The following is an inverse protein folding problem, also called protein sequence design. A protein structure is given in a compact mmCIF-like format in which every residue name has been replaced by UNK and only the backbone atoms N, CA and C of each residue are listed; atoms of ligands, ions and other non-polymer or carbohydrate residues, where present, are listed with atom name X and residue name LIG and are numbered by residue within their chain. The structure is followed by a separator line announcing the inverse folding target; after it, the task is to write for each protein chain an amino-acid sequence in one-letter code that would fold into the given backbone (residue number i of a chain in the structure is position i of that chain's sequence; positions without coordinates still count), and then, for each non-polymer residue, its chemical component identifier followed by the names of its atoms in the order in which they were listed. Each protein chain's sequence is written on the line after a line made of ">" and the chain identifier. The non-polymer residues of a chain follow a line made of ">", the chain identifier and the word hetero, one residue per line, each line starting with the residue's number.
data_IF_139032137511
#
_entry.id   IF_139032137511
#
_cell.length_a   1.000
_cell.length_b   1.000
_cell.length_c   1.000
_cell.angle_alpha   90.00
_cell.angle_beta   90.00
_cell.angle_gamma   90.00
#
_symmetry.space_group_name_H-M   'P 1'
#
loop_
_entity.id
_entity.type
_entity.pdbx_description
1 polymer ?
#
# COMPACT_ATOMS: atom_id res chain seq x y z
N UNK A 1 3.31 14.94 -4.05
CA UNK A 1 2.74 14.53 -2.77
C UNK A 1 2.93 15.60 -1.46
N UNK A 2 1.31 15.82 -1.03
CA UNK A 2 2.19 17.14 0.10
C UNK A 2 2.63 16.79 1.35
N UNK A 3 3.12 16.87 1.83
CA UNK A 3 4.50 16.40 3.44
C UNK A 3 3.28 17.58 4.51
N UNK A 4 2.82 16.68 5.29
CA UNK A 4 2.27 17.77 6.44
C UNK A 4 2.88 17.00 8.10
N UNK A 5 3.90 17.93 8.96
CA UNK A 5 4.27 17.18 10.08
C UNK A 5 2.98 16.59 11.26
N UNK A 6 3.42 15.69 12.13
CA UNK A 6 2.09 15.91 13.28
C UNK A 6 1.94 17.25 13.78
N UNK A 7 2.97 17.90 13.70
CA UNK A 7 2.98 18.94 14.94
C UNK A 7 1.79 20.21 14.32
N UNK A 8 2.20 20.26 12.73
CA UNK A 8 1.26 20.90 12.04
C UNK A 8 -0.01 20.48 12.18
N UNK A 9 -0.45 19.25 12.10
CA UNK A 9 -1.60 18.55 11.86
C UNK A 9 -2.31 18.77 13.51
N UNK A 10 -1.48 18.45 14.25
CA UNK A 10 -1.56 18.72 15.79
C UNK A 10 -2.88 20.32 15.83
N UNK A 11 -1.53 21.56 15.43
CA UNK A 11 -2.09 23.09 15.50
C UNK A 11 -3.53 22.91 14.55
N UNK A 12 -3.75 22.12 13.31
CA UNK A 12 -4.87 22.37 12.46
C UNK A 12 -5.98 21.89 13.61
N UNK A 13 -5.76 20.56 14.01
CA UNK A 13 -6.55 19.89 15.13
C UNK A 13 -7.50 21.13 15.62
N UNK A 14 -6.33 21.44 16.49
CA UNK A 14 -6.42 22.84 17.96
C UNK A 14 -6.97 23.84 17.26
N UNK A 15 -7.15 24.47 16.41
CA UNK A 15 -7.77 25.33 16.14
C UNK A 15 -9.25 25.12 15.87
N UNK A 16 -9.73 24.06 15.30
CA UNK A 16 -10.75 24.04 15.13
C UNK A 16 -11.66 23.27 16.48
N UNK A 17 -11.10 22.04 17.18
CA UNK A 17 -11.57 21.70 17.96
C UNK A 17 -11.44 22.64 20.10
N UNK A 18 -9.89 23.05 19.96
CA UNK A 18 -9.81 23.68 21.19
C UNK A 18 -9.77 25.35 20.96
N UNK A 19 -10.06 25.68 19.46
CA UNK A 19 -10.42 27.39 19.39
C UNK A 19 -8.47 27.42 19.61
N UNK A 20 -7.91 26.72 20.04
CA UNK A 20 -6.32 27.02 20.00
C UNK A 20 -5.11 26.24 19.08
N UNK A 21 -4.05 27.03 18.64
CA UNK A 21 -3.16 26.45 17.76
C UNK A 21 -2.10 26.17 18.03
N UNK A 22 -1.88 26.51 19.71
CA UNK A 22 -0.40 25.87 20.18
C UNK A 22 -0.16 24.75 20.42
N UNK A 23 0.33 23.70 20.20
CA UNK A 23 0.63 22.84 20.42
C UNK A 23 0.99 22.49 21.97
N UNK A 24 1.30 23.60 22.10
CA UNK A 24 2.48 23.54 23.40
C UNK A 24 1.29 23.40 24.95
N UNK A 25 -0.29 24.24 24.42
CA UNK A 25 -1.21 24.15 25.33
C UNK A 25 -1.47 22.54 25.55
N UNK A 26 -1.45 21.88 24.52
CA UNK A 26 -1.96 20.64 24.88
C UNK A 26 -2.09 19.55 25.51
N UNK A 27 -2.97 19.05 26.12
CA UNK A 27 -2.55 18.49 27.39
C UNK A 27 -1.86 17.10 26.63
N UNK A 28 -0.85 16.35 27.52
CA UNK A 28 0.29 14.82 27.13
C UNK A 28 -1.38 13.55 26.63
N UNK A 29 -2.52 13.75 27.81
CA UNK A 29 -3.44 12.82 26.86
C UNK A 29 -3.79 13.50 25.91
N UNK A 30 -4.56 14.21 25.62
CA UNK A 30 -4.82 14.67 24.12
C UNK A 30 -3.88 14.70 23.17
N UNK A 31 -2.79 15.13 23.21
CA UNK A 31 -1.98 14.89 22.41
C UNK A 31 -1.54 13.14 21.79
N UNK A 32 -2.12 12.61 22.66
CA UNK A 32 -1.75 10.89 22.19
C UNK A 32 -2.84 10.31 21.97
N UNK A 33 -3.97 10.79 22.11
CA UNK A 33 -5.67 10.52 21.70
C UNK A 33 -5.59 10.97 20.54
N UNK A 34 -5.02 12.07 20.32
CA UNK A 34 -5.29 12.47 18.54
C UNK A 34 -4.40 11.80 17.73
N UNK A 35 -2.68 11.84 18.18
CA UNK A 35 -2.51 10.84 17.61
C UNK A 35 -2.82 9.63 17.11
N UNK A 36 -3.17 8.78 18.15
CA UNK A 36 -3.98 7.56 18.11
C UNK A 36 -4.90 7.60 16.83
N UNK A 37 -5.45 8.77 16.85
CA UNK A 37 -6.61 8.91 15.63
C UNK A 37 -6.21 9.05 14.82
N UNK A 38 -5.32 9.57 14.42
CA UNK A 38 -4.17 10.20 13.12
C UNK A 38 -3.70 9.19 12.60
N UNK A 39 -2.95 7.82 13.33
CA UNK A 39 -2.52 6.97 12.63
C UNK A 39 -4.09 5.95 12.48
N UNK A 40 -4.94 5.81 12.82
CA UNK A 40 -6.41 5.36 12.37
C UNK A 40 -6.63 6.33 11.21
N UNK A 41 -6.90 7.36 11.04
CA UNK A 41 -7.42 7.72 9.74
C UNK A 41 -5.67 7.04 8.64
N UNK A 42 -4.41 7.58 9.07
CA UNK A 42 -3.75 7.34 7.82
C UNK A 42 -3.83 5.32 7.43
N UNK A 43 -4.27 4.51 8.94
CA UNK A 43 -4.19 3.30 8.40
C UNK A 43 -5.98 3.06 7.15
N UNK A 44 -6.53 4.12 7.68
CA UNK A 44 -8.28 3.30 6.74
C UNK A 44 -7.30 4.11 5.05
N UNK A 45 -6.71 5.26 5.15
CA UNK A 45 -6.47 5.54 3.99
C UNK A 45 -5.36 4.77 3.06
N UNK A 46 -4.19 4.02 3.80
CA UNK A 46 -3.98 3.56 2.85
C UNK A 46 -4.47 1.99 2.59
N UNK A 47 -5.49 1.45 3.17
CA UNK A 47 -6.29 0.36 2.67
C UNK A 47 -7.16 1.10 1.46
N UNK A 48 -7.61 2.07 1.74
CA UNK A 48 -8.72 2.41 0.69
C UNK A 48 -8.49 2.47 -0.81
N UNK A 49 -6.93 2.29 -0.95
CA UNK A 49 -6.94 2.54 -2.37
C UNK A 49 -5.15 1.41 -2.61
N UNK A 50 -4.77 1.05 -3.72
CA UNK A 50 -3.53 1.18 -4.22
C UNK A 50 -2.74 2.30 -4.53
N UNK A 51 -2.22 3.26 -3.57
CA UNK A 51 -2.03 4.28 -3.78
C UNK A 51 -0.23 3.88 -4.50
N UNK A 52 0.24 4.72 -5.46
CA UNK A 52 1.35 4.80 -6.05
C UNK A 52 2.49 4.92 -4.95
N UNK A 53 2.41 6.08 -4.31
CA UNK A 53 3.18 6.75 -3.40
C UNK A 53 3.57 5.62 -2.08
N UNK A 54 2.90 4.69 -1.96
CA UNK A 54 3.53 3.33 -1.43
C UNK A 54 3.77 1.78 -2.05
N UNK A 55 3.55 2.41 -3.33
CA UNK A 55 4.58 1.21 -4.21
C UNK A 55 5.65 1.58 -4.42
N UNK A 56 6.39 0.11 -4.30
CA UNK A 56 7.98 0.20 -3.78
C UNK A 56 8.51 -1.53 -4.30
N UNK A 57 9.68 -1.60 -4.61
CA UNK A 57 10.34 -2.90 -5.12
C UNK A 57 11.27 -3.29 -3.94
N UNK A 58 11.55 -4.56 -3.44
CA UNK A 58 12.47 -4.91 -2.46
C UNK A 58 13.41 -5.95 -3.44
N UNK A 59 14.72 -5.47 -3.37
CA UNK A 59 15.60 -6.48 -3.55
C UNK A 59 16.25 -7.42 -2.47
N UNK A 60 15.67 -8.64 -2.98
CA UNK A 60 15.89 -9.46 -2.13
C UNK A 60 16.87 -10.52 -1.89
N UNK A 61 17.42 -11.27 -1.39
CA UNK A 61 17.98 -12.53 -1.69
C UNK A 61 17.48 -14.01 -1.22
N UNK A 62 17.35 -14.68 -2.37
CA UNK A 62 16.78 -16.27 -1.85
C UNK A 62 17.46 -17.17 -1.21
N UNK A 63 16.52 -17.34 -0.49
CA UNK A 63 16.86 -18.56 0.70
C UNK A 63 16.48 -19.59 -0.16
N UNK A 64 17.57 -20.76 -0.10
CA UNK A 64 16.88 -22.24 -0.67
C UNK A 64 16.84 -23.34 0.47
N UNK A 65 15.79 -23.52 0.42
CA UNK A 65 16.12 -25.32 1.62
C UNK A 65 15.14 -26.04 0.72
N UNK A 66 15.66 -26.98 0.34
CA UNK A 66 14.75 -28.38 -0.26
C UNK A 66 13.95 -28.11 -1.39
N UNK A 67 14.10 -27.27 -2.42
CA UNK A 67 13.55 -27.43 -3.36
C UNK A 67 13.03 -26.27 -3.84
N UNK A 68 12.49 -25.03 -2.69
CA UNK A 68 11.53 -24.33 -2.94
C UNK A 68 12.44 -23.04 -2.91
N UNK A 69 12.08 -22.36 -3.30
CA UNK A 69 13.09 -20.52 -3.13
C UNK A 69 12.10 -19.88 -1.97
N UNK A 70 12.37 -19.46 -1.01
CA UNK A 70 11.85 -18.72 0.25
C UNK A 70 12.40 -17.18 0.04
N UNK A 71 11.60 -16.20 0.59
CA UNK A 71 12.42 -14.78 0.05
C UNK A 71 11.51 -14.11 1.49
N UNK A 72 12.26 -13.76 2.29
CA UNK A 72 11.43 -13.02 3.35
C UNK A 72 11.63 -11.92 3.04
N UNK A 73 9.95 -11.28 3.18
CA UNK A 73 9.63 -9.74 2.88
C UNK A 73 9.97 -8.93 4.02
N UNK A 74 9.93 -7.68 3.69
CA UNK A 74 10.58 -6.59 4.52
C UNK A 74 9.28 -6.47 5.29
N UNK A 75 9.73 -5.58 6.60
CA UNK A 75 8.24 -5.46 7.78
C UNK A 75 7.30 -4.65 7.73
N UNK A 76 8.05 -3.47 6.07
CA UNK A 76 6.61 -2.91 6.06
C UNK A 76 6.25 -3.25 4.42
N UNK A 77 6.17 -4.81 4.39
CA UNK A 77 5.04 -4.96 3.46
C UNK A 77 3.87 -5.00 3.96
N UNK A 78 2.97 -4.69 2.69
CA UNK A 78 1.50 -4.71 3.04
C UNK A 78 0.65 -5.78 2.09
N UNK A 79 1.24 -5.88 0.82
CA UNK A 79 0.76 -6.74 0.12
C UNK A 79 1.15 -6.69 -1.54
N UNK A 80 1.02 -7.77 -2.24
CA UNK A 80 2.06 -7.57 -3.31
C UNK A 80 1.00 -6.89 -4.53
N UNK A 81 2.04 -5.95 -5.40
CA UNK A 81 1.66 -5.64 -6.74
C UNK A 81 0.46 -6.50 -7.03
N UNK A 82 -0.54 -5.98 -8.16
CA UNK A 82 -1.56 -6.63 -8.88
C UNK A 82 -1.24 -7.84 -10.01
N UNK A 83 -0.08 -7.45 -10.44
CA UNK A 83 0.63 -8.36 -10.91
C UNK A 83 1.96 -8.30 -10.50
N UNK A 84 2.02 -9.31 -9.80
CA UNK A 84 4.07 -9.50 -9.00
C UNK A 84 4.41 -9.94 -10.24
N UNK A 85 5.46 -9.00 -11.74
CA UNK A 85 6.15 -9.52 -11.64
C UNK A 85 7.77 -9.80 -11.19
N UNK A 86 7.99 -11.09 -10.09
CA UNK A 86 9.27 -11.20 -9.77
C UNK A 86 10.65 -11.45 -10.64
N UNK A 87 11.46 -10.36 -10.90
CA UNK A 87 12.72 -10.49 -12.01
C UNK A 87 13.74 -11.04 -10.58
N UNK A 88 14.50 -12.06 -11.38
CA UNK A 88 15.55 -12.84 -10.84
C UNK A 88 16.51 -12.45 -12.07
N UNK A 89 17.87 -12.47 -11.33
CA UNK A 89 19.06 -12.21 -11.75
C UNK A 89 19.15 -10.60 -12.62
N UNK A 90 18.55 -9.77 -12.83
CA UNK A 90 18.46 -8.83 -13.80
C UNK A 90 18.14 -8.86 -14.73
N UNK A 91 17.77 -10.04 -15.33
CA UNK A 91 17.47 -10.63 -16.95
C UNK A 91 15.94 -11.02 -17.24
N UNK A 92 15.48 -11.55 -16.10
CA UNK A 92 14.30 -12.30 -16.67
C UNK A 92 13.03 -11.67 -15.58
N UNK A 93 11.66 -10.91 -16.01
CA UNK A 93 10.73 -11.08 -15.34
C UNK A 93 9.22 -12.33 -15.66
N UNK A 94 9.08 -12.51 -14.62
CA UNK A 94 8.07 -13.68 -14.90
C UNK A 94 7.26 -13.06 -14.29
N UNK A 95 6.26 -13.38 -14.35
CA UNK A 95 4.37 -13.20 -13.79
C UNK A 95 4.00 -14.67 -13.29
N UNK A 96 3.78 -14.64 -12.57
CA UNK A 96 3.24 -15.64 -10.70
C UNK A 96 2.17 -15.19 -10.49
N UNK A 97 0.65 -15.91 -10.52
CA UNK A 97 0.00 -16.02 -10.09
C UNK A 97 0.37 -16.05 -8.06
N UNK A 98 -0.90 -15.37 -7.30
CA UNK A 98 -0.51 -15.57 -5.92
C UNK A 98 -1.91 -16.27 -5.67
N UNK A 99 -1.72 -17.45 -5.09
CA UNK A 99 -2.48 -18.50 -4.62
C UNK A 99 -2.22 -18.28 -2.97
N UNK A 100 -3.58 -18.61 -1.98
CA UNK A 100 -3.82 -18.95 -1.02
C UNK A 100 -3.67 -19.94 -0.73
N UNK A 101 -2.91 -20.11 0.96
CA UNK A 101 -2.79 -21.43 1.47
C UNK A 101 -3.35 -22.64 0.92
N UNK A 102 -4.37 -22.34 1.29
CA UNK A 102 -5.96 -23.31 1.13
C UNK A 102 -5.80 -23.76 0.08
N UNK A 103 -5.69 -23.40 -1.29
CA UNK A 103 -5.40 -23.82 -2.66
C UNK A 103 -4.38 -24.62 -2.81
N UNK A 104 -3.64 -24.64 -1.78
CA UNK A 104 -2.19 -24.75 -2.54
C UNK A 104 -2.55 -26.37 -2.66
N UNK A 105 -2.91 -27.00 -2.36
CA UNK A 105 -3.37 -28.33 -2.34
C UNK A 105 -3.70 -28.78 -4.13
N UNK A 106 -4.28 -27.56 -5.06
CA UNK A 106 -4.67 -28.02 -6.18
C UNK A 106 -3.84 -27.46 -7.17
N UNK A 107 -2.51 -27.27 -6.79
CA UNK A 107 -1.48 -27.27 -7.56
C UNK A 107 -0.37 -28.12 -7.44
N UNK A 108 0.19 -28.45 -8.85
CA UNK A 108 1.50 -29.53 -8.49
C UNK A 108 2.76 -28.13 -8.06
N UNK A 109 3.59 -29.11 -7.56
CA UNK A 109 4.82 -28.72 -7.35
C UNK A 109 5.62 -27.68 -8.59
N UNK A 110 5.30 -28.61 -9.73
CA UNK A 110 5.64 -28.01 -11.14
C UNK A 110 5.21 -26.71 -11.55
N UNK A 111 3.81 -25.97 -10.66
CA UNK A 111 3.22 -24.85 -11.49
C UNK A 111 4.03 -23.78 -10.73
N UNK A 112 4.27 -22.78 -11.98
CA UNK A 112 4.55 -21.89 -11.49
C UNK A 112 3.90 -20.75 -10.72
N UNK A 113 3.78 -20.58 -9.43
CA UNK A 113 3.43 -19.90 -8.38
C UNK A 113 4.02 -19.17 -7.09
N UNK A 114 3.28 -18.47 -6.35
CA UNK A 114 4.16 -17.52 -5.26
C UNK A 114 2.67 -17.64 -4.15
N UNK A 115 3.17 -17.86 -3.30
CA UNK A 115 2.61 -18.07 -1.61
C UNK A 115 3.54 -17.09 -0.64
N UNK A 116 2.76 -16.06 -0.26
CA UNK A 116 3.01 -15.74 1.20
C UNK A 116 2.61 -16.18 2.37
N UNK A 117 3.45 -16.75 3.28
CA UNK A 117 3.58 -17.66 4.31
C UNK A 117 4.05 -16.86 5.37
N UNK A 118 3.40 -16.78 6.88
CA UNK A 118 3.28 -16.26 7.77
C UNK A 118 2.52 -15.95 8.57
N UNK A 119 2.30 -15.48 10.14
CA UNK A 119 1.51 -15.12 10.68
C UNK A 119 1.57 -13.74 11.41
N UNK A 120 2.47 -13.31 10.94
CA UNK A 120 2.52 -11.74 11.28
C UNK A 120 3.63 -10.87 10.17
N UNK A 121 3.16 -9.44 10.58
CA UNK A 121 4.48 -8.51 9.56
C UNK A 121 5.85 -8.90 9.55
N UNK A 122 6.12 -9.58 10.72
CA UNK A 122 7.81 -10.01 11.09
C UNK A 122 8.22 -10.81 10.47
N UNK A 123 7.90 -11.63 10.07
CA UNK A 123 8.00 -13.27 9.83
C UNK A 123 7.39 -13.37 8.60
N UNK A 124 6.87 -12.45 7.50
CA UNK A 124 5.97 -13.17 6.01
C UNK A 124 7.41 -13.60 5.16
N UNK A 125 7.07 -14.70 4.27
CA UNK A 125 7.66 -15.51 3.81
C UNK A 125 7.57 -15.49 2.22
N UNK A 126 7.87 -15.22 1.27
CA UNK A 126 7.46 -15.21 0.13
C UNK A 126 7.90 -16.34 -0.67
N UNK A 127 7.06 -17.39 -0.69
CA UNK A 127 7.87 -18.98 -1.62
C UNK A 127 7.43 -18.67 -2.73
N UNK A 128 8.39 -19.28 -3.74
CA UNK A 128 8.23 -19.17 -5.32
C UNK A 128 8.27 -21.11 -5.53
N UNK A 129 7.27 -21.13 -6.18
CA UNK A 129 7.04 -22.51 -7.15
C UNK A 129 7.32 -23.12 -8.40
N UNK A 130 7.40 -24.13 -9.07
CA UNK A 130 8.25 -24.15 -10.10
C UNK A 130 9.00 -23.47 -11.11
N UNK A 131 10.23 -23.13 -10.12
CA UNK A 131 11.18 -22.26 -10.34
C UNK A 131 12.43 -22.80 -9.59
N UNK A 132 14.10 -23.02 -10.53
CA UNK A 132 14.92 -23.31 -9.61
C UNK A 132 15.48 -22.14 -9.74
N UNK A 133 15.40 -21.59 -8.46
CA UNK A 133 16.30 -20.30 -8.02
C UNK A 133 17.53 -21.34 -7.69
N UNK A 134 18.95 -20.16 -7.90
CA UNK A 134 19.92 -20.73 -7.07
C UNK A 134 19.97 -20.34 -5.80
N UNK A 135 20.21 -20.28 -4.95
CA UNK A 135 20.68 -19.85 -3.42
C UNK A 135 21.62 -18.24 -3.39
N UNK A 136 21.33 -17.17 -3.27
CA UNK A 136 22.10 -16.09 -3.12
C UNK A 136 21.33 -15.50 -4.49
N UNK A 137 20.77 -16.00 -5.12
CA UNK A 137 19.62 -15.53 -6.35
C UNK A 137 19.36 -13.79 -6.09
N UNK A 138 19.81 -12.63 -6.90
CA UNK A 138 19.06 -11.37 -6.49
C UNK A 138 17.46 -11.59 -7.38
N UNK A 139 16.41 -10.98 -6.41
CA UNK A 139 15.00 -11.39 -6.66
C UNK A 139 14.47 -9.88 -6.31
N UNK A 140 13.58 -9.18 -7.71
CA UNK A 140 12.96 -8.25 -6.96
C UNK A 140 11.58 -8.62 -6.56
N UNK A 141 11.09 -7.95 -5.72
CA UNK A 141 9.56 -8.15 -5.46
C UNK A 141 9.15 -6.91 -5.91
N UNK A 142 7.85 -6.38 -6.62
CA UNK A 142 7.27 -5.46 -6.53
C UNK A 142 5.97 -5.37 -5.55
N UNK A 143 5.65 -4.35 -4.50
CA UNK A 143 5.26 -4.26 -3.33
C UNK A 143 4.25 -3.26 -3.43
N UNK A 144 3.24 -3.42 -2.40
CA UNK A 144 3.09 -1.75 -1.62
C UNK A 144 3.15 -1.87 -0.05
N UNK A 145 3.69 -0.98 0.59
CA UNK A 145 4.38 -0.69 1.95
C UNK A 145 3.26 -0.43 2.58
N UNK A 146 3.36 -0.83 4.22
CA UNK A 146 3.19 0.25 4.99
C UNK A 146 3.27 1.55 5.10
N UNK A 147 2.17 2.31 5.02
CA UNK A 147 2.56 3.91 5.75
C UNK A 147 2.99 4.13 7.51
N UNK A 148 3.91 4.73 7.08
CA UNK A 148 4.93 4.78 8.23
C UNK A 148 3.82 5.30 9.38
N UNK A 149 3.78 4.77 10.24
CA UNK A 149 2.84 4.93 11.48
C UNK A 149 4.01 6.40 12.45
N UNK A 150 2.89 7.87 12.72
CA UNK A 150 3.14 8.34 13.52
C UNK A 150 3.57 8.24 14.93
N UNK A 151 4.80 8.47 15.78
CA UNK A 151 5.00 8.98 16.89
C UNK A 151 5.49 10.25 17.49
N UNK A 152 6.53 10.96 16.85
CA UNK A 152 6.95 12.09 17.35
C UNK A 152 6.38 13.23 16.64
N UNK A 153 6.11 14.35 17.55
CA UNK A 153 6.04 15.55 16.68
C UNK A 153 6.75 15.69 15.32
N UNK A 154 7.98 15.17 14.99
CA UNK A 154 8.73 15.73 13.95
C UNK A 154 8.38 14.80 12.93
N UNK A 155 7.82 13.76 12.93
CA UNK A 155 7.05 12.62 11.91
C UNK A 155 6.35 13.69 10.82
N UNK A 156 6.35 12.78 9.59
CA UNK A 156 5.60 13.43 8.29
C UNK A 156 4.64 12.49 7.92
N UNK A 157 3.92 12.54 7.41
CA UNK A 157 2.57 12.31 6.96
C UNK A 157 2.79 12.10 5.67
N UNK A 158 3.50 11.17 4.80
CA UNK A 158 3.05 11.34 3.00
C UNK A 158 1.76 11.18 2.94
N UNK A 159 1.17 12.31 2.44
CA UNK A 159 -0.42 11.78 2.11
C UNK A 159 -0.55 12.43 0.81
N UNK A 160 -1.57 12.26 0.12
CA UNK A 160 -1.68 12.49 -1.10
C UNK A 160 -2.31 14.63 -0.83
N UNK A 161 -3.81 14.29 -0.01
CA UNK A 161 -3.95 15.41 0.46
C UNK A 161 -4.27 15.27 2.10
N UNK A 162 -3.41 16.18 2.78
CA UNK A 162 -3.14 16.06 3.99
C UNK A 162 -4.45 16.39 5.00
N UNK A 163 -5.94 17.29 4.02
CA UNK A 163 -6.89 17.64 4.90
C UNK A 163 -7.26 16.34 5.40
N UNK A 164 -7.45 15.57 4.35
CA UNK A 164 -7.99 14.02 5.16
C UNK A 164 -7.56 13.75 6.13
N UNK A 165 -6.51 14.03 6.96
CA UNK A 165 -5.92 13.14 7.68
C UNK A 165 -6.18 14.04 9.16
N UNK A 166 -6.59 15.35 8.96
CA UNK A 166 -6.89 16.43 10.00
C UNK A 166 -8.29 16.69 9.91
N UNK A 167 -9.17 16.19 9.23
CA UNK A 167 -10.84 16.49 9.16
C UNK A 167 -11.25 14.87 9.69
N UNK A 168 -10.60 14.18 9.22
CA UNK A 168 -11.07 12.85 9.55
C UNK A 168 -10.89 12.36 11.08
N UNK A 169 -9.13 12.56 11.61
CA UNK A 169 -9.11 12.76 13.11
C UNK A 169 -9.86 13.53 14.16
N UNK A 170 -10.15 14.67 13.57
CA UNK A 170 -11.90 15.71 14.07
C UNK A 170 -13.14 14.96 14.18
N UNK A 171 -13.24 13.88 13.27
CA UNK A 171 -14.54 13.03 13.09
C UNK A 171 -14.41 12.33 14.19
N UNK A 172 -13.36 11.58 14.28
CA UNK A 172 -12.96 10.15 15.63
C UNK A 172 -13.25 11.19 16.89
N UNK A 173 -12.48 12.40 17.08
CA UNK A 173 -12.44 13.22 18.37
C UNK A 173 -14.16 13.52 18.49
N UNK A 174 -14.46 13.95 17.83
CA UNK A 174 -15.93 13.91 18.17
C UNK A 174 -16.96 13.15 18.33
N UNK A 175 -16.93 11.72 17.36
CA UNK A 175 -17.38 10.71 17.70
C UNK A 175 -17.23 10.45 19.40
N UNK A 176 -16.17 10.47 19.52
CA UNK A 176 -15.63 9.71 20.62
C UNK A 176 -16.02 10.58 21.93
N UNK A 177 -16.86 11.94 21.96
CA UNK A 177 -17.69 12.74 22.71
C UNK A 177 -18.66 12.90 22.47
N UNK A 178 -19.27 12.00 21.31
CA UNK A 178 -20.42 11.78 21.11
C UNK A 178 -21.02 13.54 20.69
N UNK A 179 -20.54 14.32 19.93
CA UNK A 179 -20.73 15.51 19.60
C UNK A 179 -21.18 15.53 18.11
N UNK A 180 -22.48 16.14 18.05
CA UNK A 180 -23.51 15.82 16.41
C UNK A 180 -22.11 15.95 15.14
N UNK A 181 -21.23 17.19 15.83
CA UNK A 181 -20.57 17.32 14.19
C UNK A 181 -19.87 16.34 13.72
N UNK A 182 -19.41 15.45 14.02
CA UNK A 182 -18.71 14.17 13.96
C UNK A 182 -19.08 13.95 12.27
N UNK A 183 -20.26 14.33 12.04
CA UNK A 183 -21.04 13.70 10.80
C UNK A 183 -20.50 14.49 9.61
N UNK A 184 -20.70 16.02 10.08
CA UNK A 184 -20.32 16.68 9.08
C UNK A 184 -18.67 16.35 8.71
N UNK A 185 -17.92 16.39 9.90
CA UNK A 185 -16.55 15.96 9.52
C UNK A 185 -16.12 14.50 8.56
N UNK A 186 -17.09 13.32 9.06
CA UNK A 186 -16.64 12.51 8.79
C UNK A 186 -17.23 12.86 7.17
N UNK A 187 -17.81 12.81 6.44
CA UNK A 187 -18.68 13.25 5.24
C UNK A 187 -17.26 14.01 4.52
N UNK A 188 -17.00 15.59 4.64
CA UNK A 188 -15.99 15.83 4.53
C UNK A 188 -14.84 15.41 4.33
N UNK A 189 -14.32 14.29 5.31
CA UNK A 189 -12.82 13.42 4.90
C UNK A 189 -13.61 12.66 3.89
N UNK A 190 -14.54 11.86 3.93
CA UNK A 190 -15.05 10.74 3.05
C UNK A 190 -15.13 11.38 1.60
N UNK A 191 -15.55 12.36 1.30
CA UNK A 191 -15.31 13.23 0.10
C UNK A 191 -13.97 13.48 -0.57
N UNK A 192 -13.23 13.78 0.66
CA UNK A 192 -11.48 14.03 0.51
C UNK A 192 -10.95 12.78 -0.03
N UNK A 193 -11.39 11.37 0.51
CA UNK A 193 -10.55 10.87 -0.09
C UNK A 193 -10.82 10.23 -1.30
N UNK A 194 -12.23 10.41 -1.49
CA UNK A 194 -13.02 9.57 -3.29
C UNK A 194 -12.25 10.49 -4.09
N UNK A 195 -11.52 12.21 -3.56
CA UNK A 195 -11.31 12.87 -4.71
C UNK A 195 -9.77 12.18 -4.69
N UNK A 196 -9.13 12.13 -4.07
CA UNK A 196 -8.02 11.05 -3.53
C UNK A 196 -7.76 9.43 -4.77
N UNK A 197 -8.45 8.86 -4.60
CA UNK A 197 -8.76 7.94 -4.97
C UNK A 197 -9.37 8.33 -6.58
N UNK A 198 -9.99 9.48 -6.85
CA UNK A 198 -10.97 9.48 -8.17
C UNK A 198 -9.28 9.56 -8.91
N UNK A 199 -8.46 10.94 -8.42
CA UNK A 199 -6.90 11.54 -8.51
C UNK A 199 -5.96 10.06 -9.20
N UNK A 200 -5.90 9.22 -8.35
CA UNK A 200 -4.71 7.98 -8.37
C UNK A 200 -5.45 7.11 -9.47
N UNK A 201 -6.73 6.54 -9.86
CA UNK A 201 -7.64 5.56 -11.18
C UNK A 201 -7.41 6.28 -12.29
N UNK A 202 -7.19 7.76 -12.52
CA UNK A 202 -6.76 8.58 -13.79
C UNK A 202 -5.37 8.11 -14.21
N UNK A 203 -4.73 8.44 -12.77
CA UNK A 203 -3.01 8.15 -13.58
C UNK A 203 -2.94 6.40 -13.74
N UNK A 204 -3.36 5.73 -12.93
CA UNK A 204 -3.61 4.10 -13.35
C UNK A 204 -4.11 3.59 -14.44
N UNK A 205 -5.14 4.60 -14.87
CA UNK A 205 -5.56 3.84 -16.21
C UNK A 205 -4.83 4.90 -17.49
N UNK A 206 -4.64 5.72 -17.26
CA UNK A 206 -3.55 6.15 -18.38
C UNK A 206 -2.22 5.42 -18.61
N UNK A 207 -1.74 5.14 -17.61
CA UNK A 207 -0.48 3.94 -17.55
C UNK A 207 -1.34 2.63 -18.03
N UNK A 208 -2.30 2.34 -18.02
CA UNK A 208 -2.89 0.70 -18.76
C UNK A 208 -3.34 1.16 -20.18
N UNK A 209 -3.89 2.21 -20.51
CA UNK A 209 -4.53 2.68 -21.90
C UNK A 209 -2.84 2.68 -22.90
N UNK A 210 -2.19 3.00 -22.09
CA UNK A 210 -0.35 2.95 -22.98
C UNK A 210 -0.09 1.41 -23.02
N UNK A 211 -0.27 0.45 -22.12
CA UNK A 211 0.50 -0.92 -22.30
C UNK A 211 -1.22 -1.72 -22.68
N UNK A 212 -2.00 -1.47 -23.01
CA UNK A 212 -3.20 -2.04 -23.98
C UNK A 212 -2.87 -1.52 -25.68
N UNK A 213 -2.89 -0.45 -25.84
CA UNK A 213 -2.78 -0.43 -27.18
C UNK A 213 -0.99 -0.76 -27.59
N UNK A 214 -0.26 -1.31 -26.70
CA UNK A 214 1.19 -1.91 -27.11
C UNK A 214 0.83 -3.34 -27.52
N UNK A 215 0.03 -4.63 -26.50
CA UNK A 215 -0.33 -5.03 -26.10
C UNK A 215 -1.40 -6.15 -27.47
N UNK A 216 -2.50 -4.96 -27.72
CA UNK A 216 -3.23 -4.96 -28.91
C UNK A 216 -2.41 -5.23 -30.34
N UNK A 217 -1.76 -3.87 -30.63
CA UNK A 217 -0.75 -3.67 -31.98
C UNK A 217 0.08 -5.27 -32.28
N UNK A 218 0.53 -5.90 -30.60
CA UNK A 218 1.28 -7.17 -31.35
C UNK A 218 0.25 -8.82 -31.40
N UNK A 219 -1.25 -8.61 -31.10
CA UNK A 219 -2.16 -9.51 -31.56
C UNK A 219 -2.75 -9.38 -32.48
N UNK A 220 -2.73 -8.17 -33.47
CA UNK A 220 -3.58 -7.92 -34.86
C UNK A 220 -2.51 -8.02 -35.78
N UNK A 221 -1.04 -7.79 -35.62
CA UNK A 221 -0.17 -8.02 -36.93
C UNK A 221 0.56 -9.31 -37.07
N UNK A 222 -0.22 -10.78 -36.61
CA UNK A 222 0.02 -11.79 -37.00
C UNK A 222 -1.16 -12.93 -37.35
N UNK A 223 -2.82 -12.16 -37.67
CA UNK A 223 -3.21 -12.74 -38.60
C UNK A 223 -3.69 -12.75 -39.77
N UNK A 224 -2.66 -12.49 -40.24
CA UNK A 224 -3.13 -12.45 -42.11
C UNK A 224 -3.86 -14.16 -42.44
N UNK A 225 -4.89 -14.11 -42.56
CA UNK A 225 -6.05 -15.15 -43.26
C UNK A 225 -5.25 -15.24 -44.71
N UNK A 226 -4.63 -16.14 -45.47
CA UNK A 226 -4.13 -16.86 -46.47
C UNK A 226 -6.13 -16.74 -47.48
N UNK A 227 -5.77 -16.02 -48.16
CA UNK A 227 -7.17 -16.13 -48.81
C UNK A 227 -6.40 -16.84 -50.30
N UNK A 228 -6.71 -18.17 -50.44
CA UNK A 228 -6.68 -19.02 -51.52
C UNK A 228 -8.26 -19.14 -51.97
#
# INVERSE_FOLDING_TARGET
>A
MAKISVDLCQSKIGAIVDQDQNTANISSGDYALRLTYMNMALSEWQESNNWQSLYTEYNARVSTSTGNASIVLPSDFRKLASFPAITWDGTTTNLFPETRPQEASRYLDTDKRIEILGNNQDNLTLRVYGVTLVSGASVKVPYYMSAQSLASPADIAEIPNPEYLVKRTIAYLWESREDGRFTEMKQEAERILAQMIDYENVFSEASTDDRIHTVDEMRFGDFSWGKD
#
